data_IF_730866547691
#
_entry.id   IF_730866547691
#
_cell.length_a   1.000
_cell.length_b   1.000
_cell.length_c   1.000
_cell.angle_alpha   90.00
_cell.angle_beta   90.00
_cell.angle_gamma   90.00
#
_symmetry.space_group_name_H-M   'P 1'
#
loop_
_entity.id
_entity.type
_entity.pdbx_description
1 polymer ?
#
# COMPACT_ATOMS: atom_id res chain seq x y z
N UNK A 1 5.02 -1.13 -6.81
CA UNK A 1 3.90 -1.15 -6.90
C UNK A 1 3.95 -2.98 -6.86
N UNK A 2 2.98 -3.11 -6.23
CA UNK A 2 2.60 -4.61 -5.88
C UNK A 2 1.64 -5.80 -6.40
N UNK A 3 1.64 -6.50 -7.22
CA UNK A 3 0.47 -6.82 -8.05
C UNK A 3 0.51 -8.16 -8.35
N UNK A 4 -0.54 -9.31 -8.35
CA UNK A 4 -0.55 -10.55 -8.42
C UNK A 4 0.24 -11.10 -7.49
N UNK A 5 0.66 -10.48 -6.78
CA UNK A 5 1.89 -11.74 -5.71
C UNK A 5 0.74 -12.32 -4.32
N UNK A 6 1.71 -13.16 -3.94
CA UNK A 6 1.33 -14.32 -3.05
C UNK A 6 2.46 -14.46 -2.10
N UNK A 7 2.32 -14.19 -0.36
CA UNK A 7 3.04 -14.76 0.50
C UNK A 7 4.41 -13.37 0.45
N UNK A 8 3.89 -11.97 0.37
CA UNK A 8 5.22 -10.90 0.29
C UNK A 8 5.52 -10.43 1.40
N UNK A 9 6.48 -10.15 2.41
CA UNK A 9 6.12 -9.33 3.29
C UNK A 9 7.95 -8.19 3.24
N UNK A 10 6.71 -7.29 3.24
CA UNK A 10 7.87 -5.93 3.63
C UNK A 10 8.52 -5.66 4.81
N UNK A 11 9.53 -5.50 5.22
CA UNK A 11 9.98 -5.49 6.78
C UNK A 11 11.12 -4.85 6.97
N UNK A 12 11.18 -3.53 7.97
CA UNK A 12 12.37 -2.82 8.06
C UNK A 12 12.45 -1.97 6.72
N UNK A 13 11.12 -1.50 5.79
CA UNK A 13 11.65 -0.81 4.86
C UNK A 13 11.61 0.89 5.29
N UNK A 14 12.63 1.82 4.77
CA UNK A 14 12.06 2.95 4.53
C UNK A 14 12.45 3.72 3.12
N UNK A 15 11.39 4.80 3.12
CA UNK A 15 10.95 4.56 1.72
C UNK A 15 10.87 6.51 1.67
N UNK A 16 11.40 7.37 1.11
CA UNK A 16 12.22 9.02 0.98
C UNK A 16 11.69 9.71 0.08
N UNK A 17 10.49 10.06 0.06
CA UNK A 17 10.59 11.39 -1.66
C UNK A 17 11.17 12.80 -1.12
N UNK A 18 12.01 13.41 -2.09
CA UNK A 18 12.76 14.61 -1.89
C UNK A 18 10.77 15.50 -1.98
N UNK A 19 10.48 16.35 -1.33
CA UNK A 19 10.05 17.89 -0.72
C UNK A 19 9.56 18.44 -1.99
N UNK A 20 10.49 18.56 -3.20
CA UNK A 20 9.75 18.84 -4.54
C UNK A 20 9.52 17.86 -5.53
N UNK A 21 9.84 16.67 -5.01
CA UNK A 21 9.37 15.59 -5.96
C UNK A 21 7.71 15.31 -6.12
N UNK A 22 7.79 15.36 -7.76
CA UNK A 22 6.69 14.97 -8.41
C UNK A 22 6.30 14.00 -8.07
N UNK A 23 7.08 12.75 -8.14
CA UNK A 23 6.83 11.49 -7.97
C UNK A 23 6.65 11.06 -6.79
N UNK A 24 5.54 9.97 -6.62
CA UNK A 24 4.68 9.47 -5.68
C UNK A 24 5.44 7.81 -4.97
N UNK A 25 6.65 8.09 -4.65
CA UNK A 25 7.12 6.95 -4.47
C UNK A 25 6.07 6.20 -3.13
N UNK A 26 5.06 5.65 -3.46
CA UNK A 26 4.36 4.63 -2.48
C UNK A 26 4.32 2.97 -2.52
N UNK A 27 4.30 2.53 -1.36
CA UNK A 27 3.74 1.20 -1.63
C UNK A 27 2.53 0.93 -2.49
N UNK A 28 1.97 0.45 -3.35
CA UNK A 28 0.83 -0.18 -4.34
C UNK A 28 0.42 -1.57 -3.76
N UNK A 29 -0.63 -1.22 -3.53
CA UNK A 29 -1.29 -2.95 -3.88
C UNK A 29 -1.85 -3.33 -4.52
N UNK A 30 -2.56 -4.47 -5.52
CA UNK A 30 -2.96 -5.02 -5.59
C UNK A 30 -3.43 -6.46 -6.28
N UNK A 31 -4.35 -7.34 -6.20
CA UNK A 31 -4.71 -8.27 -7.04
C UNK A 31 -3.40 -9.47 -6.77
N UNK A 32 -3.61 -9.34 -4.72
CA UNK A 32 -2.67 -10.07 -3.98
C UNK A 32 -3.10 -10.49 -2.74
N UNK A 33 -2.08 -11.56 -2.44
CA UNK A 33 -2.91 -12.25 -1.34
C UNK A 33 -1.99 -12.16 -0.29
N UNK A 34 -1.77 -12.46 1.00
CA UNK A 34 -0.89 -12.57 2.19
C UNK A 34 0.08 -11.56 2.10
N UNK A 35 -0.38 -10.54 2.26
CA UNK A 35 0.68 -9.21 1.89
C UNK A 35 0.85 -8.60 3.43
N UNK A 36 1.80 -8.72 4.35
CA UNK A 36 2.45 -7.83 5.31
C UNK A 36 3.50 -6.83 5.16
N UNK A 37 3.01 -5.61 5.37
CA UNK A 37 4.31 -4.38 5.86
C UNK A 37 4.43 -4.18 6.97
N UNK A 38 5.74 -4.20 8.00
CA UNK A 38 5.64 -4.16 9.07
C UNK A 38 6.94 -3.18 8.99
N UNK A 39 6.95 -2.84 10.60
CA UNK A 39 7.96 -1.70 11.13
C UNK A 39 8.72 -1.03 9.82
N UNK A 40 8.11 -0.11 8.94
CA UNK A 40 8.59 0.52 7.77
C UNK A 40 7.99 2.04 7.82
N UNK A 41 8.93 2.82 7.60
CA UNK A 41 8.65 4.20 7.47
C UNK A 41 8.82 4.61 5.84
N UNK A 42 7.44 5.11 5.73
CA UNK A 42 7.01 5.74 4.02
C UNK A 42 7.29 7.29 4.54
N UNK A 43 7.79 7.89 4.04
CA UNK A 43 7.76 9.56 3.82
C UNK A 43 7.56 10.17 2.63
N UNK A 44 6.58 10.70 2.37
CA UNK A 44 5.87 10.90 0.86
C UNK A 44 4.69 12.06 1.11
N UNK A 45 4.34 12.37 0.14
CA UNK A 45 3.75 13.44 -0.29
C UNK A 45 2.25 12.74 -0.80
N UNK A 46 2.04 11.60 -0.47
CA UNK A 46 0.75 11.12 -1.42
C UNK A 46 0.24 10.05 -0.30
N UNK A 47 -0.59 9.13 -0.36
CA UNK A 47 -0.38 7.38 0.57
C UNK A 47 0.76 7.06 0.52
N UNK A 48 0.88 6.98 1.78
CA UNK A 48 1.73 5.13 1.87
C UNK A 48 1.86 4.59 1.39
N UNK A 49 0.22 3.90 1.32
CA UNK A 49 0.23 2.83 1.24
C UNK A 49 -1.04 2.82 0.71
N UNK A 50 -1.50 2.44 -0.36
CA UNK A 50 -2.58 2.11 -1.05
C UNK A 50 -3.09 0.67 -1.97
N UNK A 51 -4.62 0.06 -1.27
CA UNK A 51 -4.47 -0.94 -1.75
C UNK A 51 -6.09 -1.04 -2.42
N UNK A 52 -5.43 -1.59 -3.56
CA UNK A 52 -6.43 -1.81 -5.12
C UNK A 52 -7.15 -2.78 -4.41
N UNK A 53 -8.11 -3.24 -5.35
CA UNK A 53 -9.07 -4.31 -5.55
C UNK A 53 -8.50 -5.89 -5.83
N UNK A 54 -9.27 -6.82 -5.53
CA UNK A 54 -8.24 -8.54 -5.39
C UNK A 54 -7.64 -8.85 -4.27
N UNK A 55 -7.96 -7.97 -3.05
CA UNK A 55 -6.55 -8.68 -2.54
C UNK A 55 -7.13 -9.48 -1.37
N UNK A 56 -6.84 -10.45 -0.60
CA UNK A 56 -6.75 -10.86 0.61
C UNK A 56 -5.79 -10.97 1.48
N UNK A 57 -5.83 -10.93 2.59
CA UNK A 57 -5.08 -11.35 4.29
C UNK A 57 -3.83 -10.28 3.68
N UNK A 58 -4.42 -8.53 3.81
CA UNK A 58 -2.97 -7.74 3.93
C UNK A 58 -3.36 -7.29 5.40
N UNK A 59 -2.07 -7.38 6.24
CA UNK A 59 -1.59 -7.20 7.53
C UNK A 59 -0.56 -5.84 7.08
N UNK A 60 -0.92 -4.60 8.13
CA UNK A 60 -0.28 -3.36 7.75
C UNK A 60 -0.42 -2.81 9.54
N UNK A 61 1.37 -3.21 10.05
CA UNK A 61 1.27 -3.12 11.45
C UNK A 61 2.62 -2.47 11.62
N UNK A 62 2.79 -1.67 12.75
CA UNK A 62 3.77 -0.45 12.85
C UNK A 62 4.77 0.50 11.88
N UNK A 63 3.69 0.50 10.64
CA UNK A 63 3.77 1.65 9.48
C UNK A 63 4.17 3.01 9.99
N UNK A 64 5.13 3.90 9.90
CA UNK A 64 4.95 5.63 10.31
C UNK A 64 4.84 6.14 8.84
N UNK A 65 3.72 7.19 8.52
CA UNK A 65 3.85 7.63 7.54
C UNK A 65 4.17 9.32 7.98
N UNK A 66 4.85 9.75 6.76
CA UNK A 66 5.27 11.15 6.76
C UNK A 66 3.91 12.24 6.48
N UNK A 67 4.19 13.16 5.91
CA UNK A 67 3.45 14.30 6.15
C UNK A 67 2.81 13.78 4.53
N UNK A 68 1.69 13.27 4.46
CA UNK A 68 1.13 11.97 3.76
C UNK A 68 -0.45 12.01 4.05
N UNK A 69 -0.74 11.47 2.73
CA UNK A 69 -2.44 11.32 3.39
C UNK A 69 -2.66 9.67 3.67
N UNK A 70 -1.54 8.86 4.61
CA UNK A 70 -1.51 7.65 4.87
C UNK A 70 -2.07 6.60 4.57
N UNK A 71 -2.66 5.91 4.49
CA UNK A 71 -3.06 4.21 4.83
C UNK A 71 -4.41 4.39 3.70
N UNK A 72 -4.49 3.95 2.64
CA UNK A 72 -5.82 4.42 1.79
C UNK A 72 -6.35 2.85 1.26
N UNK A 73 -7.34 2.82 1.38
CA UNK A 73 -7.92 2.00 0.29
C UNK A 73 -8.82 2.12 -0.85
N UNK A 74 -8.13 1.77 -2.23
CA UNK A 74 -8.83 2.18 -3.44
C UNK A 74 -7.98 3.05 -3.75
N UNK A 75 -8.22 3.92 -5.11
CA UNK A 75 -9.60 4.02 -5.33
C UNK A 75 -10.19 3.03 -5.90
N UNK A 76 -11.20 2.90 -5.59
CA UNK A 76 -12.18 1.54 -6.45
C UNK A 76 -13.26 2.41 -6.59
N UNK A 77 -14.60 1.65 -7.70
CA UNK A 77 -15.70 1.83 -8.43
C UNK A 77 -15.44 2.63 -9.57
N UNK A 78 -13.85 2.48 -10.20
CA UNK A 78 -13.14 3.40 -11.18
C UNK A 78 -13.63 2.06 -12.20
N UNK A 79 -13.41 1.00 -12.28
CA UNK A 79 -13.75 -0.03 -13.49
C UNK A 79 -14.65 -0.60 -13.24
N UNK A 80 -15.60 -1.25 -14.78
CA UNK A 80 -16.88 -1.88 -14.37
C UNK A 80 -16.82 -3.44 -13.80
N UNK A 81 -15.25 -4.15 -13.29
CA UNK A 81 -15.55 -5.11 -13.06
C UNK A 81 -13.83 -4.89 -11.80
N UNK A 82 -14.41 -4.99 -10.59
CA UNK A 82 -13.29 -4.92 -9.50
C UNK A 82 -14.02 -6.33 -8.15
N UNK A 83 -12.64 -6.17 -8.51
CA UNK A 83 -12.32 -8.24 -7.54
C UNK A 83 -12.34 -7.83 -5.99
N UNK A 84 -13.35 -8.50 -4.90
CA UNK A 84 -13.71 -8.32 -3.63
C UNK A 84 -12.31 -8.25 -3.20
N UNK A 85 -12.52 -7.44 -1.89
CA UNK A 85 -11.46 -7.30 -1.26
C UNK A 85 -11.48 -7.83 0.29
N UNK A 86 -10.85 -8.67 0.66
CA UNK A 86 -10.65 -9.45 2.17
C UNK A 86 -9.96 -9.53 3.47
N UNK A 87 -9.79 -9.57 4.35
CA UNK A 87 -9.11 -9.63 5.35
C UNK A 87 -8.13 -8.52 5.26
N UNK A 88 -8.27 -7.12 5.38
CA UNK A 88 -7.38 -6.29 5.79
C UNK A 88 -7.23 -5.92 6.71
N UNK A 89 -6.23 -5.78 7.80
CA UNK A 89 -6.00 -5.77 9.17
C UNK A 89 -4.90 -4.48 9.25
#
# INVERSE_FOLDING_TARGET
>A
MVFGTKNITFHSIKIIAPEDSPYIDRIHIGHSSAVTIVDTNIETRDDCVSIGDGIEQVTITSVTCGPSHGISIGSLGKYNIELPMNDIL
#
